data_IF_208962087481
#
_entry.id   IF_208962087481
#
_cell.length_a   1.000
_cell.length_b   1.000
_cell.length_c   1.000
_cell.angle_alpha   90.00
_cell.angle_beta   90.00
_cell.angle_gamma   90.00
#
_symmetry.space_group_name_H-M   'P 1'
#
loop_
_entity.id
_entity.type
_entity.pdbx_description
1 polymer ?
#
# COMPACT_ATOMS: atom_id res chain seq x y z
N UNK A 1 17.07 -1.54 10.26
CA UNK A 1 16.44 -2.58 9.97
C UNK A 1 15.72 -2.78 8.72
N UNK A 2 15.42 -3.77 8.13
CA UNK A 2 14.64 -4.19 6.64
C UNK A 2 13.11 -3.97 7.31
N UNK A 3 12.07 -3.27 6.81
CA UNK A 3 10.70 -3.30 6.83
C UNK A 3 10.11 -3.47 5.65
N UNK A 4 8.97 -4.32 6.08
CA UNK A 4 7.92 -4.99 4.85
C UNK A 4 6.40 -3.96 5.28
N UNK A 5 6.61 -2.85 4.38
CA UNK A 5 5.77 -1.97 4.96
C UNK A 5 4.39 -2.54 4.44
N UNK A 6 3.02 -2.22 4.73
CA UNK A 6 1.66 -2.83 4.28
C UNK A 6 0.43 -1.64 4.38
N UNK A 7 -0.24 -1.36 2.97
CA UNK A 7 -1.32 -0.35 3.72
C UNK A 7 -2.46 -1.01 2.76
N UNK A 8 -3.09 -2.14 3.69
CA UNK A 8 -4.73 -3.00 3.15
C UNK A 8 -5.92 -2.39 2.40
N UNK A 9 -5.82 -0.88 2.54
CA UNK A 9 -7.13 -0.22 2.36
C UNK A 9 -6.68 0.76 0.96
N UNK A 10 -5.66 1.51 1.12
CA UNK A 10 -5.45 2.60 0.38
C UNK A 10 -3.55 2.38 0.31
N UNK A 11 -3.41 2.04 -0.76
CA UNK A 11 -1.85 2.28 -1.27
C UNK A 11 -1.22 3.62 -1.20
N UNK A 12 0.12 3.61 -0.63
CA UNK A 12 0.68 5.05 -0.70
C UNK A 12 0.82 5.48 -1.88
N UNK A 13 1.48 4.61 -2.91
CA UNK A 13 1.77 4.77 -4.55
C UNK A 13 0.44 5.30 -5.47
N UNK A 14 -0.58 4.92 -4.97
CA UNK A 14 -1.91 5.65 -5.50
C UNK A 14 -2.03 6.95 -5.61
N UNK A 15 -2.13 7.79 -7.09
CA UNK A 15 -2.06 8.84 -7.29
C UNK A 15 -3.37 9.92 -6.72
N UNK A 16 -4.16 9.48 -6.24
CA UNK A 16 -5.40 10.09 -5.92
C UNK A 16 -5.05 10.32 -4.41
N UNK A 17 -5.54 11.73 -3.89
CA UNK A 17 -5.08 12.17 -2.60
C UNK A 17 -6.09 11.36 -1.60
N UNK A 18 -5.75 10.84 -0.23
CA UNK A 18 -6.43 10.76 0.85
C UNK A 18 -5.30 10.75 1.59
N UNK A 19 -6.47 10.80 2.88
CA UNK A 19 -5.42 11.08 4.30
C UNK A 19 -4.82 10.06 5.18
N UNK A 20 -5.98 8.55 4.91
CA UNK A 20 -4.87 7.42 4.80
C UNK A 20 -3.41 7.56 3.93
N UNK A 21 -3.53 7.67 2.59
CA UNK A 21 -2.08 7.78 2.16
C UNK A 21 -1.03 8.60 2.45
N UNK A 22 -1.62 9.72 2.83
CA UNK A 22 -0.81 10.41 3.68
C UNK A 22 -0.08 10.40 5.10
N UNK A 23 -0.80 9.80 5.63
CA UNK A 23 -0.40 9.14 6.58
C UNK A 23 0.65 7.69 6.69
N UNK A 24 0.23 6.94 5.59
CA UNK A 24 1.12 6.09 5.18
C UNK A 24 3.00 6.37 4.39
N UNK A 25 2.83 7.37 3.90
CA UNK A 25 4.15 8.55 3.30
C UNK A 25 4.81 8.95 4.15
N UNK A 26 4.07 9.23 5.24
CA UNK A 26 4.63 10.33 6.39
C UNK A 26 4.80 9.20 7.16
N UNK A 27 4.74 8.02 7.60
CA UNK A 27 5.21 6.82 8.40
C UNK A 27 6.27 6.24 7.76
N UNK A 28 6.38 5.94 6.55
CA UNK A 28 7.42 5.24 5.86
C UNK A 28 8.60 6.65 5.62
N UNK A 29 8.59 7.86 5.36
CA UNK A 29 9.83 8.79 5.62
C UNK A 29 9.92 8.90 7.34
N UNK A 30 9.25 8.67 8.22
CA UNK A 30 9.65 8.62 9.47
C UNK A 30 10.59 7.56 10.15
N UNK A 31 10.33 6.45 9.49
CA UNK A 31 11.07 4.93 9.81
C UNK A 31 12.38 5.16 8.56
N UNK A 32 12.53 6.00 7.31
CA UNK A 32 13.51 6.16 6.91
C UNK A 32 14.32 7.02 7.90
N UNK A 33 13.83 7.90 7.81
CA UNK A 33 14.44 9.12 8.68
C UNK A 33 15.43 8.33 9.68
N UNK A 34 14.62 7.57 10.31
CA UNK A 34 15.45 6.81 11.59
C UNK A 34 16.66 5.38 11.07
N UNK A 35 16.69 5.82 10.03
CA UNK A 35 17.70 4.69 9.22
C UNK A 35 17.13 3.63 8.98
N UNK A 36 16.03 3.35 8.50
CA UNK A 36 15.27 1.95 8.47
C UNK A 36 15.49 1.96 6.71
N UNK A 37 15.59 0.86 6.18
CA UNK A 37 14.80 0.50 4.77
C UNK A 37 13.97 0.05 4.99
N UNK A 38 12.79 0.50 4.11
CA UNK A 38 11.32 0.31 4.23
C UNK A 38 10.71 0.17 2.61
N UNK A 39 10.25 -1.55 2.67
CA UNK A 39 9.91 -1.70 0.84
C UNK A 39 8.20 -2.04 1.24
N UNK A 40 7.83 -1.11 0.00
CA UNK A 40 6.06 -1.33 0.20
C UNK A 40 5.78 -3.21 -0.39
N UNK A 41 5.20 -4.31 0.63
CA UNK A 41 5.19 -5.53 0.62
C UNK A 41 4.31 -6.13 -0.21
N UNK A 42 3.09 -5.71 -0.61
CA UNK A 42 2.13 -5.68 -1.45
C UNK A 42 1.37 -4.07 -2.06
N UNK A 43 0.82 -4.32 -3.05
CA UNK A 43 0.08 -3.20 -3.16
C UNK A 43 -1.46 -3.60 -3.35
N UNK A 44 -1.99 -5.00 -3.02
CA UNK A 44 -3.06 -5.71 -2.86
C UNK A 44 -3.60 -5.06 -1.91
N UNK A 45 -5.26 -4.72 -3.03
CA UNK A 45 -6.23 -4.15 -1.48
C UNK A 45 -7.31 -5.27 -1.12
N UNK A 46 -7.21 -5.38 0.28
CA UNK A 46 -8.03 -6.40 0.74
C UNK A 46 -9.69 -6.23 1.28
N UNK A 47 -10.18 -4.82 0.52
CA UNK A 47 -11.42 -4.55 1.00
C UNK A 47 -11.40 -3.41 -0.33
N UNK A 48 -12.84 -3.69 -1.16
CA UNK A 48 -13.24 -2.76 -1.86
C UNK A 48 -15.02 -2.53 -1.20
N UNK A 49 -15.18 -1.26 -1.49
CA UNK A 49 -16.44 -0.98 -0.93
C UNK A 49 -17.54 -1.90 -2.12
N UNK A 50 -17.62 -1.51 -3.25
CA UNK A 50 -17.99 -2.38 -4.28
C UNK A 50 -17.32 -3.71 -5.09
N UNK A 51 -17.79 -4.57 -5.17
CA UNK A 51 -17.15 -5.64 -6.03
C UNK A 51 -16.31 -5.29 -7.56
N UNK A 52 -15.39 -5.20 -7.82
CA UNK A 52 -14.95 -4.16 -9.04
C UNK A 52 -14.06 -5.77 -9.80
N UNK A 53 -14.55 -6.47 -10.86
CA UNK A 53 -14.08 -7.84 -11.27
C UNK A 53 -13.07 -7.54 -11.65
N UNK A 54 -12.16 -6.54 -12.28
CA UNK A 54 -11.29 -6.36 -13.21
C UNK A 54 -10.12 -6.13 -12.00
N UNK A 55 -10.43 -5.90 -10.78
CA UNK A 55 -9.45 -5.76 -9.75
C UNK A 55 -9.26 -7.55 -9.43
N UNK A 56 -10.34 -8.25 -8.94
CA UNK A 56 -10.09 -9.47 -8.95
C UNK A 56 -9.63 -10.62 -10.34
N UNK A 57 -9.67 -9.74 -11.57
CA UNK A 57 -9.00 -10.95 -12.26
C UNK A 57 -7.95 -10.66 -12.56
N UNK A 58 -6.91 -9.24 -12.32
CA UNK A 58 -5.73 -9.08 -12.25
C UNK A 58 -5.01 -9.64 -10.98
N UNK A 59 -5.66 -10.10 -10.17
CA UNK A 59 -4.85 -10.88 -9.26
C UNK A 59 -5.06 -12.20 -9.25
N UNK A 60 -5.74 -12.90 -10.00
CA UNK A 60 -5.79 -14.44 -10.67
C UNK A 60 -4.53 -14.37 -11.73
N UNK A 61 -3.91 -13.64 -12.30
CA UNK A 61 -2.86 -13.67 -13.32
C UNK A 61 -1.27 -13.97 -12.63
N UNK A 62 -1.32 -13.37 -11.45
CA UNK A 62 0.22 -13.26 -10.75
C UNK A 62 0.24 -14.42 -9.61
N UNK A 63 -0.64 -15.40 -9.39
CA UNK A 63 -0.23 -16.36 -8.84
C UNK A 63 -0.34 -17.74 -8.98
#
# INVERSE_FOLDING_TARGET
MRIAFYAPLKSPNHPVASGDRQMARTLVKALEHGGHSVELASEIRFYLREPESKSFDALKIEA
#
